data_IF_466447828842
#
_entry.id   IF_466447828842
#
_cell.length_a   1.000
_cell.length_b   1.000
_cell.length_c   1.000
_cell.angle_alpha   90.00
_cell.angle_beta   90.00
_cell.angle_gamma   90.00
#
_symmetry.space_group_name_H-M   'P 1'
#
loop_
_entity.id
_entity.type
_entity.pdbx_description
1 polymer ?
#
# COMPACT_ATOMS: atom_id res chain seq x y z
N UNK A 1 16.92 -12.61 -16.61
CA UNK A 1 16.56 -11.66 -15.22
C UNK A 1 16.91 -12.92 -14.77
N UNK A 2 17.08 -12.20 -13.07
CA UNK A 2 17.19 -13.39 -11.89
C UNK A 2 16.83 -13.12 -11.09
N UNK A 3 16.02 -13.83 -10.25
CA UNK A 3 14.78 -13.91 -9.05
C UNK A 3 16.26 -13.78 -8.57
N UNK A 4 15.85 -13.36 -6.78
CA UNK A 4 16.67 -13.12 -5.63
C UNK A 4 16.50 -14.19 -4.70
N UNK A 5 16.89 -15.34 -4.26
CA UNK A 5 16.33 -16.30 -2.55
C UNK A 5 16.87 -15.36 -1.95
N UNK A 6 15.72 -14.89 -1.15
CA UNK A 6 15.52 -14.50 -0.03
C UNK A 6 15.54 -14.92 1.06
N UNK A 7 15.03 -16.24 1.82
CA UNK A 7 15.45 -17.21 2.39
C UNK A 7 14.35 -18.74 1.69
N UNK A 8 15.50 -19.78 2.33
CA UNK A 8 14.81 -20.84 1.39
C UNK A 8 14.16 -20.92 0.13
N UNK A 9 13.02 -21.52 0.16
CA UNK A 9 12.08 -21.71 -1.89
C UNK A 9 12.15 -20.00 -1.79
N UNK A 10 11.58 -18.89 -1.26
CA UNK A 10 11.48 -17.65 -1.43
C UNK A 10 12.12 -16.88 -1.85
N UNK A 11 11.69 -16.32 -3.62
CA UNK A 11 12.29 -16.14 -4.09
C UNK A 11 11.73 -14.61 -4.79
N UNK A 12 12.26 -13.72 -5.46
CA UNK A 12 12.03 -11.99 -5.10
C UNK A 12 12.25 -12.03 -6.69
N UNK A 13 11.39 -10.90 -7.36
CA UNK A 13 11.52 -10.18 -8.78
C UNK A 13 11.54 -8.62 -8.16
N UNK A 14 13.25 -7.87 -8.50
CA UNK A 14 13.20 -6.62 -7.85
C UNK A 14 12.23 -5.84 -8.97
N UNK A 15 11.65 -4.55 -8.32
CA UNK A 15 11.34 -3.51 -9.15
C UNK A 15 10.49 -2.16 -7.79
N UNK A 16 9.59 -2.07 -7.83
CA UNK A 16 8.79 -1.34 -7.58
C UNK A 16 7.10 -1.34 -8.17
N UNK A 17 6.28 -2.12 -7.76
CA UNK A 17 6.50 -2.70 -6.76
C UNK A 17 7.41 -3.97 -7.18
N UNK A 18 7.73 -4.54 -5.80
CA UNK A 18 8.71 -5.68 -6.09
C UNK A 18 7.25 -6.80 -5.98
N UNK A 19 8.01 -8.07 -6.77
CA UNK A 19 7.36 -9.52 -6.63
C UNK A 19 7.97 -10.39 -6.12
N UNK A 20 7.48 -11.29 -5.08
CA UNK A 20 7.41 -12.02 -4.38
C UNK A 20 6.88 -13.67 -5.12
N UNK A 21 8.05 -14.78 -5.31
CA UNK A 21 7.64 -16.27 -5.61
C UNK A 21 7.98 -17.26 -4.51
N UNK A 22 6.94 -18.14 -4.21
CA UNK A 22 6.91 -19.12 -3.60
C UNK A 22 6.26 -19.81 -4.63
N UNK A 23 6.78 -21.01 -4.29
CA UNK A 23 6.55 -22.77 -4.93
C UNK A 23 6.23 -23.86 -4.05
N UNK A 24 4.82 -24.47 -4.23
CA UNK A 24 4.89 -25.45 -2.94
C UNK A 24 3.77 -26.47 -3.53
N UNK A 25 4.18 -28.00 -3.80
CA UNK A 25 4.19 -28.86 -5.17
C UNK A 25 3.75 -28.23 -6.52
N UNK A 26 2.31 -28.23 -6.74
CA UNK A 26 2.34 -27.86 -8.43
C UNK A 26 2.04 -26.42 -8.30
N UNK A 27 1.77 -25.80 -7.03
CA UNK A 27 0.97 -24.41 -7.44
C UNK A 27 2.48 -23.22 -7.16
N UNK A 28 2.49 -21.95 -7.91
CA UNK A 28 3.05 -21.24 -7.62
C UNK A 28 2.69 -20.27 -7.38
N UNK A 29 2.76 -19.82 -6.08
CA UNK A 29 2.22 -18.59 -5.95
C UNK A 29 3.08 -17.04 -6.55
N UNK A 30 2.35 -15.97 -6.07
CA UNK A 30 2.82 -14.69 -7.02
C UNK A 30 2.26 -13.40 -6.71
N UNK A 31 2.96 -13.08 -5.47
CA UNK A 31 2.41 -11.64 -4.35
C UNK A 31 2.82 -10.50 -5.08
N UNK A 32 1.80 -9.82 -5.75
CA UNK A 32 1.55 -8.54 -6.71
C UNK A 32 2.52 -8.77 -7.47
N UNK A 33 2.29 -9.11 -8.56
CA UNK A 33 2.07 -9.31 -10.00
C UNK A 33 2.59 -7.58 -10.59
N UNK A 34 2.67 -6.75 -10.34
CA UNK A 34 2.94 -5.45 -10.53
C UNK A 34 2.15 -5.12 -11.29
N UNK A 35 2.83 -3.94 -12.34
CA UNK A 35 2.56 -3.26 -13.51
C UNK A 35 3.88 -2.76 -14.62
N UNK A 36 3.64 -2.68 -15.77
CA UNK A 36 4.05 -2.53 -17.17
C UNK A 36 4.27 -3.68 -17.58
N UNK A 37 3.99 -3.74 -19.05
CA UNK A 37 3.69 -4.74 -19.97
C UNK A 37 5.48 -5.59 -19.80
N UNK A 38 6.62 -4.95 -19.53
CA UNK A 38 7.75 -5.60 -20.03
C UNK A 38 7.57 -6.57 -18.25
N UNK A 39 6.96 -6.30 -17.04
CA UNK A 39 7.20 -6.70 -15.98
C UNK A 39 6.23 -7.96 -16.15
N UNK A 40 5.01 -8.04 -16.97
CA UNK A 40 4.27 -8.81 -17.35
C UNK A 40 4.81 -9.93 -18.22
N UNK A 41 5.46 -9.54 -18.78
CA UNK A 41 6.91 -10.40 -19.63
C UNK A 41 7.68 -11.44 -18.64
N UNK A 42 8.38 -10.47 -17.83
CA UNK A 42 9.41 -10.99 -16.62
C UNK A 42 8.47 -12.17 -15.81
N UNK A 43 7.42 -11.44 -15.62
CA UNK A 43 6.66 -12.67 -14.52
C UNK A 43 6.07 -13.59 -14.84
N UNK A 44 5.37 -14.04 -16.31
CA UNK A 44 5.30 -14.87 -17.46
C UNK A 44 6.32 -15.85 -17.38
N UNK A 45 7.65 -15.56 -17.95
CA UNK A 45 8.61 -16.23 -18.13
C UNK A 45 9.55 -16.56 -16.59
N UNK A 46 9.33 -16.38 -15.69
CA UNK A 46 9.63 -16.77 -14.57
C UNK A 46 8.63 -17.52 -14.29
N UNK A 47 7.17 -17.46 -14.15
CA UNK A 47 5.78 -18.21 -14.04
C UNK A 47 6.28 -19.99 -14.95
N UNK A 48 6.83 -19.26 -16.07
CA UNK A 48 7.30 -20.69 -16.77
C UNK A 48 8.34 -21.47 -16.64
N UNK A 49 9.32 -20.97 -16.36
CA UNK A 49 10.96 -21.46 -15.93
C UNK A 49 10.65 -22.01 -14.32
N UNK A 50 9.84 -21.55 -13.50
CA UNK A 50 9.70 -22.43 -12.01
C UNK A 50 8.54 -23.29 -12.19
N UNK A 51 7.60 -23.34 -13.16
CA UNK A 51 6.40 -24.24 -13.39
C UNK A 51 5.91 -24.36 -12.29
N UNK A 52 4.39 -25.18 -12.63
CA UNK A 52 3.13 -24.71 -12.14
C UNK A 52 1.98 -24.26 -12.22
N UNK A 53 0.80 -24.37 -11.62
CA UNK A 53 -0.28 -23.42 -11.63
C UNK A 53 0.26 -22.23 -11.11
N UNK A 54 0.07 -21.43 -11.76
CA UNK A 54 0.34 -19.55 -11.47
C UNK A 54 -1.08 -19.18 -10.44
N UNK A 55 -0.70 -18.85 -9.12
CA UNK A 55 -2.17 -18.49 -8.46
C UNK A 55 -1.04 -17.13 -7.87
N UNK A 56 -2.02 -15.74 -8.86
CA UNK A 56 -1.72 -14.31 -8.29
C UNK A 56 -2.44 -13.88 -7.03
N UNK A 57 -1.80 -13.47 -6.18
CA UNK A 57 -1.93 -12.48 -4.66
C UNK A 57 -1.89 -10.98 -5.04
N UNK A 58 -3.37 -10.43 -5.12
CA UNK A 58 -3.06 -9.11 -4.80
C UNK A 58 -2.73 -8.52 -3.42
N UNK A 59 -2.38 -7.80 -3.15
CA UNK A 59 -2.11 -7.51 -1.52
C UNK A 59 -3.23 -6.49 -1.35
N UNK A 60 -3.57 -5.41 -2.19
CA UNK A 60 -4.71 -4.31 -1.95
C UNK A 60 -5.09 -3.92 -3.82
N UNK A 61 -5.72 -2.98 -3.58
CA UNK A 61 -6.52 -2.36 -4.93
C UNK A 61 -5.82 -1.45 -5.74
N UNK A 62 -4.68 -0.81 -5.26
CA UNK A 62 -3.83 0.34 -6.36
C UNK A 62 -3.46 -0.32 -7.23
N UNK A 63 -3.18 0.36 -8.64
CA UNK A 63 -3.42 0.02 -9.93
C UNK A 63 -1.95 -0.73 -10.05
N UNK A 64 -0.91 -0.05 -9.16
CA UNK A 64 0.07 -1.03 -9.50
C UNK A 64 0.31 -2.19 -8.81
N UNK A 65 -0.25 -2.68 -8.55
CA UNK A 65 -0.19 -4.11 -7.87
C UNK A 65 -0.89 -5.10 -8.63
N UNK A 66 -1.43 -4.72 -9.55
CA UNK A 66 -2.92 -5.63 -10.37
C UNK A 66 -2.67 -5.07 -11.80
N UNK A 67 -1.84 -4.16 -12.30
CA UNK A 67 -1.88 -4.10 -13.64
C UNK A 67 -1.48 -4.85 -14.61
N UNK A 68 -0.53 -5.68 -14.10
CA UNK A 68 0.08 -7.13 -15.27
C UNK A 68 -0.94 -8.03 -15.39
N UNK A 69 -1.90 -7.71 -15.20
CA UNK A 69 -2.73 -9.08 -14.96
C UNK A 69 -3.89 -8.69 -16.41
N UNK A 70 -4.00 -7.20 -16.59
CA UNK A 70 -4.69 -6.70 -18.29
C UNK A 70 -3.59 -6.68 -19.12
N UNK A 71 -2.38 -6.30 -18.44
CA UNK A 71 -1.28 -6.39 -19.70
C UNK A 71 -0.28 -7.50 -19.75
N UNK A 72 -0.74 -8.67 -19.80
CA UNK A 72 -0.35 -9.68 -20.38
C UNK A 72 -0.07 -10.47 -19.58
N UNK A 73 0.03 -11.25 -18.30
CA UNK A 73 0.24 -11.89 -17.34
C UNK A 73 -0.87 -12.60 -17.30
N UNK A 74 -1.45 -13.69 -17.09
CA UNK A 74 -2.16 -14.72 -17.06
C UNK A 74 -1.84 -15.88 -16.44
N UNK A 75 -2.17 -15.43 -14.53
CA UNK A 75 -2.10 -16.63 -14.02
C UNK A 75 -3.65 -17.66 -14.42
N UNK A 76 -3.56 -18.95 -13.50
CA UNK A 76 -4.61 -19.64 -13.43
C UNK A 76 -5.56 -19.03 -12.37
N UNK A 77 -5.59 -18.41 -10.83
CA UNK A 77 -5.87 -18.17 -10.25
C UNK A 77 -5.72 -16.22 -9.89
N UNK A 78 -6.53 -15.15 -9.72
CA UNK A 78 -6.18 -14.17 -9.52
C UNK A 78 -6.82 -13.93 -7.88
N UNK A 79 -5.95 -13.68 -6.72
CA UNK A 79 -7.03 -13.99 -5.36
C UNK A 79 -6.50 -12.40 -5.01
N UNK A 80 -7.99 -11.31 -4.31
CA UNK A 80 -7.54 -9.93 -3.47
C UNK A 80 -8.66 -9.94 -2.43
N UNK A 81 -8.29 -9.42 -1.57
CA UNK A 81 -8.71 -9.67 -0.10
C UNK A 81 -9.82 -9.07 -0.28
N UNK A 82 -10.54 -9.96 1.03
CA UNK A 82 -12.27 -9.74 0.65
C UNK A 82 -12.65 -7.91 0.58
N UNK A 83 -12.36 -7.12 1.85
CA UNK A 83 -12.90 -5.77 1.63
C UNK A 83 -12.04 -4.88 0.43
N UNK A 84 -11.18 -5.18 -0.19
CA UNK A 84 -10.24 -4.70 -1.60
C UNK A 84 -11.12 -5.46 -3.38
N UNK A 85 -12.30 -6.20 -2.92
CA UNK A 85 -12.15 -7.03 -4.01
C UNK A 85 -13.30 -6.22 -4.99
N UNK A 86 -14.29 -5.41 -4.80
CA UNK A 86 -14.92 -4.61 -4.87
C UNK A 86 -13.99 -3.13 -5.78
N UNK A 87 -12.45 -3.17 -5.43
CA UNK A 87 -11.79 -1.82 -6.20
C UNK A 87 -10.82 -2.59 -7.01
N UNK A 88 -10.51 -4.00 -6.73
CA UNK A 88 -9.65 -4.70 -8.14
C UNK A 88 -10.94 -5.32 -9.00
N UNK A 89 -12.22 -5.13 -8.84
CA UNK A 89 -13.12 -5.31 -10.03
C UNK A 89 -13.65 -4.16 -10.53
N UNK A 90 -13.97 -2.95 -10.13
CA UNK A 90 -14.10 -2.13 -10.83
C UNK A 90 -13.38 -1.15 -10.46
N UNK A 91 -12.54 -0.21 -12.00
CA UNK A 91 -12.10 0.76 -11.91
C UNK A 91 -12.72 1.83 -11.34
N UNK A 92 -13.84 2.21 -11.14
CA UNK A 92 -14.56 3.83 -11.13
C UNK A 92 -14.74 3.38 -9.07
N UNK A 93 -14.89 2.39 -8.85
CA UNK A 93 -14.67 1.96 -7.44
C UNK A 93 -13.65 2.00 -6.94
N UNK A 94 -12.43 1.77 -7.43
CA UNK A 94 -11.00 1.60 -7.33
C UNK A 94 -10.52 3.60 -7.03
N UNK A 95 -11.31 4.38 -8.14
CA UNK A 95 -10.58 5.78 -8.27
C UNK A 95 -11.66 6.56 -7.15
N UNK A 96 -12.72 6.49 -6.92
CA UNK A 96 -13.41 6.41 -5.80
C UNK A 96 -12.61 6.62 -5.03
N UNK A 97 -12.43 5.38 -4.38
CA UNK A 97 -11.59 5.39 -2.86
C UNK A 97 -9.81 5.74 -3.21
N UNK A 98 -9.21 6.01 -3.90
CA UNK A 98 -7.98 6.17 -4.23
C UNK A 98 -8.08 7.73 -3.82
N UNK A 99 -9.29 8.86 -5.17
CA UNK A 99 -8.82 9.70 -5.10
C UNK A 99 -10.32 10.76 -3.89
N UNK A 100 -10.97 9.88 -3.46
CA UNK A 100 -12.04 10.41 -2.29
C UNK A 100 -13.25 10.90 -3.25
N UNK A 101 -13.37 11.40 -4.33
CA UNK A 101 -14.35 11.44 -5.37
C UNK A 101 -13.82 11.03 -6.60
N UNK A 102 -14.55 10.44 -7.84
CA UNK A 102 -14.82 10.85 -8.82
C UNK A 102 -14.65 12.10 -9.29
N UNK A 103 -14.11 12.47 -10.56
CA UNK A 103 -14.10 13.59 -11.19
C UNK A 103 -13.70 13.40 -13.25
N UNK A 104 -14.36 14.04 -14.01
CA UNK A 104 -14.13 13.61 -15.26
C UNK A 104 -12.37 13.79 -15.64
N UNK A 105 -12.23 12.83 -16.29
CA UNK A 105 -10.40 12.78 -16.40
C UNK A 105 -10.03 12.32 -15.14
N UNK A 106 -10.12 12.21 -14.48
CA UNK A 106 -9.46 11.17 -12.89
C UNK A 106 -8.74 10.59 -12.98
N UNK A 107 -8.94 9.96 -14.12
CA UNK A 107 -7.74 8.22 -14.44
C UNK A 107 -6.41 9.14 -15.40
N UNK A 108 -6.66 10.26 -15.88
CA UNK A 108 -5.11 10.68 -16.21
C UNK A 108 -4.26 11.58 -15.00
N UNK A 109 -4.69 11.58 -14.20
CA UNK A 109 -3.89 11.65 -13.17
C UNK A 109 -3.47 10.60 -11.88
N UNK A 110 -4.15 9.43 -12.16
CA UNK A 110 -3.40 8.11 -11.78
C UNK A 110 -1.99 8.08 -12.19
N UNK A 111 -1.27 7.72 -11.19
CA UNK A 111 0.36 7.65 -11.36
C UNK A 111 0.21 6.17 -12.35
N UNK A 112 -0.76 5.23 -12.07
CA UNK A 112 -0.61 3.72 -12.81
C UNK A 112 -1.59 3.65 -13.25
N UNK A 113 -2.49 3.34 -14.52
CA UNK A 113 -3.66 2.68 -15.06
C UNK A 113 -3.75 1.31 -14.32
N UNK A 114 -5.37 0.70 -14.17
CA UNK A 114 -5.09 -0.04 -14.40
C UNK A 114 -7.23 -0.64 -14.69
N UNK A 115 -7.92 -1.36 -15.65
CA UNK A 115 -8.76 -2.24 -15.87
C UNK A 115 -9.30 -2.72 -14.97
N UNK A 116 -10.09 -3.09 -15.02
CA UNK A 116 -11.08 -4.18 -14.61
C UNK A 116 -10.39 -5.29 -14.65
N UNK A 117 -10.73 -6.37 -13.52
CA UNK A 117 -10.35 -7.51 -13.53
C UNK A 117 -11.32 -8.13 -12.73
N UNK A 118 -12.29 -9.17 -14.15
CA UNK A 118 -13.46 -9.71 -13.85
C UNK A 118 -13.29 -11.32 -13.12
N UNK A 119 -12.26 -11.52 -13.08
CA UNK A 119 -11.88 -13.33 -12.61
C UNK A 119 -10.60 -13.47 -11.42
N UNK A 120 -11.36 -12.49 -10.60
CA UNK A 120 -10.33 -11.89 -8.96
C UNK A 120 -11.39 -12.65 -8.24
N UNK A 121 -10.81 -13.50 -7.28
CA UNK A 121 -11.82 -14.62 -6.39
C UNK A 121 -11.24 -13.85 -5.06
N UNK A 122 -12.15 -14.10 -3.89
CA UNK A 122 -11.35 -13.75 -2.60
C UNK A 122 -10.52 -14.52 -2.23
N UNK A 123 -9.46 -13.67 -1.59
CA UNK A 123 -8.55 -14.11 -0.73
C UNK A 123 -8.65 -14.78 0.61
N UNK A 124 -8.59 -16.10 0.76
CA UNK A 124 -9.18 -16.98 1.76
C UNK A 124 -7.88 -17.30 2.44
N UNK A 125 -7.17 -17.87 3.70
CA UNK A 125 -6.58 -18.41 4.10
C UNK A 125 -5.70 -19.87 3.92
N UNK A 126 -6.84 -20.74 3.44
CA UNK A 126 -7.22 -22.26 3.17
C UNK A 126 -7.05 -22.16 1.40
N UNK A 127 -6.89 -21.06 0.90
CA UNK A 127 -6.18 -21.13 -0.71
C UNK A 127 -4.95 -20.85 -0.75
N UNK A 128 -4.47 -20.67 0.20
CA UNK A 128 -3.01 -19.89 -0.58
C UNK A 128 -1.70 -21.13 0.53
N UNK A 129 -2.51 -21.93 1.37
CA UNK A 129 -1.12 -23.05 2.05
C UNK A 129 -0.03 -23.03 1.32
N UNK A 130 1.02 -23.29 1.60
CA UNK A 130 1.11 -22.94 3.19
C UNK A 130 1.67 -21.93 3.70
N UNK A 131 0.99 -21.02 2.92
CA UNK A 131 1.60 -19.40 3.20
C UNK A 131 1.17 -18.45 4.18
N UNK A 132 0.79 -17.87 4.94
CA UNK A 132 0.22 -17.07 5.65
C UNK A 132 -0.30 -15.83 5.57
N UNK A 133 -1.58 -15.93 6.00
CA UNK A 133 -2.30 -14.43 5.34
C UNK A 133 -1.86 -13.38 6.83
N UNK A 134 -1.48 -11.80 6.65
CA UNK A 134 -1.10 -10.94 7.41
C UNK A 134 -1.70 -10.12 7.52
N UNK A 135 -3.27 -9.49 7.89
CA UNK A 135 -4.00 -8.66 7.83
C UNK A 135 -2.82 -7.53 8.32
N UNK A 136 -2.70 -6.45 7.62
CA UNK A 136 -2.16 -5.29 7.73
C UNK A 136 -2.82 -4.07 6.86
N UNK A 137 -4.10 -3.69 7.52
CA UNK A 137 -4.54 -2.67 7.00
C UNK A 137 -4.67 -1.01 7.59
N UNK A 138 -4.64 -0.14 7.05
CA UNK A 138 -4.35 1.39 6.92
C UNK A 138 -3.79 1.68 5.70
N UNK A 139 -3.05 1.61 4.71
CA UNK A 139 -3.00 2.11 3.46
C UNK A 139 -4.43 1.96 2.58
N UNK A 140 -4.83 0.54 2.71
CA UNK A 140 -6.65 0.46 2.09
C UNK A 140 -7.20 -0.25 3.55
N UNK A 141 -8.41 -0.33 2.91
CA UNK A 141 -9.12 -1.31 4.18
C UNK A 141 -8.89 -2.64 4.34
N UNK A 142 -8.48 -3.44 3.09
CA UNK A 142 -8.73 -4.47 3.10
C UNK A 142 -6.76 -4.96 3.15
N UNK A 143 -5.90 -4.18 2.75
CA UNK A 143 -4.41 -4.67 2.75
C UNK A 143 -4.41 -5.54 3.44
N UNK A 144 -3.31 -6.93 2.52
CA UNK A 144 -2.80 -7.83 3.51
C UNK A 144 -1.66 -8.35 3.03
N UNK A 145 -0.49 -8.83 3.64
CA UNK A 145 0.63 -9.34 3.41
C UNK A 145 0.57 -10.71 3.61
N UNK A 146 1.69 -11.69 2.98
CA UNK A 146 1.65 -12.77 2.84
C UNK A 146 3.45 -12.84 3.58
N UNK A 147 2.94 -14.38 4.31
CA UNK A 147 4.33 -14.74 5.37
C UNK A 147 4.48 -15.87 4.78
N UNK A 148 5.48 -16.58 3.68
CA UNK A 148 5.73 -17.80 3.61
C UNK A 148 6.76 -18.35 4.62
N UNK A 149 6.52 -19.87 4.73
CA UNK A 149 7.25 -20.84 5.37
C UNK A 149 8.82 -20.68 6.03
N UNK A 150 9.55 -20.02 5.18
CA UNK A 150 10.90 -19.79 5.27
C UNK A 150 10.84 -17.96 5.93
N UNK A 151 9.99 -17.93 6.72
CA UNK A 151 10.27 -16.31 7.67
C UNK A 151 10.33 -15.40 6.74
N UNK A 152 9.41 -15.45 5.53
CA UNK A 152 9.54 -13.91 4.78
C UNK A 152 8.12 -13.55 4.83
N UNK A 153 8.30 -12.10 5.24
CA UNK A 153 6.86 -11.86 4.89
C UNK A 153 7.07 -10.36 4.05
N UNK A 154 6.06 -10.35 2.75
CA UNK A 154 5.79 -9.24 2.23
C UNK A 154 4.44 -8.36 2.75
N UNK A 155 5.61 -7.17 3.05
CA UNK A 155 4.81 -6.64 3.95
C UNK A 155 3.57 -5.53 2.92
N UNK A 156 3.78 -5.95 1.59
CA UNK A 156 2.81 -4.99 0.81
C UNK A 156 3.38 -2.97 1.15
N UNK A 157 2.26 -2.63 0.73
CA UNK A 157 1.92 -0.74 1.45
C UNK A 157 2.30 -0.27 2.53
N UNK A 158 2.26 -1.65 3.94
CA UNK A 158 2.74 -1.56 5.29
C UNK A 158 3.62 -0.62 5.94
N UNK A 159 4.40 -0.65 4.38
CA UNK A 159 6.10 -0.29 4.67
C UNK A 159 6.68 0.14 3.79
N UNK A 160 7.11 1.71 3.65
CA UNK A 160 7.63 1.82 2.47
C UNK A 160 9.54 2.39 2.35
N UNK A 161 10.02 1.60 1.91
CA UNK A 161 11.35 1.96 1.94
C UNK A 161 11.72 3.56 1.87
N UNK A 162 13.22 3.16 2.27
CA UNK A 162 13.77 5.08 2.27
C UNK A 162 13.56 6.23 1.55
N UNK A 163 13.97 5.44 0.26
CA UNK A 163 13.90 6.46 -0.76
C UNK A 163 12.55 6.99 -1.00
N UNK A 164 11.40 5.88 -0.86
CA UNK A 164 10.41 6.30 -0.78
C UNK A 164 9.77 7.35 0.27
N UNK A 165 10.03 7.21 1.07
CA UNK A 165 9.64 7.92 2.28
C UNK A 165 10.14 9.45 2.27
N UNK A 166 11.43 9.67 1.51
CA UNK A 166 12.26 11.04 1.51
C UNK A 166 11.37 11.38 0.13
N UNK A 167 11.16 10.45 -0.60
CA UNK A 167 10.54 11.41 -1.74
C UNK A 167 9.58 11.76 -1.78
N UNK A 168 8.06 11.18 -1.31
CA UNK A 168 6.94 11.40 -0.96
C UNK A 168 6.37 12.22 -0.01
N UNK A 169 7.19 12.28 1.35
CA UNK A 169 7.02 12.84 2.03
C UNK A 169 5.97 12.24 3.00
N UNK A 170 4.80 12.19 2.68
CA UNK A 170 3.52 11.89 3.44
C UNK A 170 3.00 10.36 2.71
N UNK A 171 3.43 9.01 3.44
CA UNK A 171 3.07 7.81 2.76
C UNK A 171 1.14 8.42 2.81
N UNK A 172 0.39 7.44 1.30
CA UNK A 172 -0.71 7.58 1.55
C UNK A 172 -1.70 6.70 2.39
N UNK A 173 -1.91 6.88 3.10
CA UNK A 173 -2.56 6.10 4.06
C UNK A 173 -4.46 6.45 4.50
N UNK A 174 -5.57 5.79 3.67
CA UNK A 174 -6.75 5.67 4.11
C UNK A 174 -7.15 5.71 5.20
N UNK A 175 -5.93 5.47 6.33
CA UNK A 175 -6.74 5.49 7.77
C UNK A 175 -5.06 5.24 8.32
N UNK A 176 -4.54 6.35 8.28
CA UNK A 176 -3.45 6.55 9.07
C UNK A 176 -3.04 6.10 10.87
N UNK A 177 -3.85 6.07 11.47
CA UNK A 177 -3.89 5.95 12.92
C UNK A 177 -4.32 3.72 12.81
N UNK A 178 -4.70 3.47 11.78
CA UNK A 178 -5.03 1.58 11.52
C UNK A 178 -3.57 1.71 11.16
N UNK A 179 -2.82 2.16 9.83
CA UNK A 179 -1.42 1.76 9.59
C UNK A 179 -0.26 2.10 11.14
N UNK A 180 -0.63 2.90 11.74
CA UNK A 180 0.21 3.27 12.81
C UNK A 180 0.33 1.73 13.41
N UNK A 181 -1.37 1.30 13.93
CA UNK A 181 -1.55 -0.24 14.85
C UNK A 181 -1.03 -1.14 13.90
N UNK A 182 -0.36 -1.33 12.71
CA UNK A 182 -0.14 -2.35 12.03
C UNK A 182 1.46 -2.01 12.14
N UNK A 183 2.42 -1.00 11.84
CA UNK A 183 3.19 -0.85 12.05
C UNK A 183 3.56 -1.57 13.36
N UNK A 184 3.09 -1.24 14.64
CA UNK A 184 3.34 -1.51 16.07
C UNK A 184 3.42 -2.76 16.47
N UNK A 185 2.21 -3.81 15.76
CA UNK A 185 2.21 -4.90 15.37
C UNK A 185 3.19 -5.40 14.94
N UNK A 186 3.89 -5.15 13.77
CA UNK A 186 5.11 -5.30 12.83
C UNK A 186 6.41 -5.59 13.67
N UNK A 187 6.52 -3.90 14.02
CA UNK A 187 7.80 -3.98 15.25
C UNK A 187 7.76 -5.13 15.81
N UNK A 188 6.51 -5.31 17.01
CA UNK A 188 7.01 -6.28 18.29
C UNK A 188 6.98 -7.99 17.60
N UNK A 189 7.12 -8.19 16.34
CA UNK A 189 6.96 -9.68 16.12
C UNK A 189 8.60 -9.68 15.21
N UNK A 190 9.14 -8.61 14.42
CA UNK A 190 10.21 -8.25 13.33
C UNK A 190 11.09 -9.27 13.70
N UNK A 191 11.46 -9.10 15.08
CA UNK A 191 12.81 -10.56 15.53
C UNK A 191 12.22 -11.75 15.39
N UNK A 192 11.37 -12.46 14.72
CA UNK A 192 10.27 -13.81 14.48
C UNK A 192 10.39 -13.63 12.68
N UNK A 193 11.01 -13.02 12.32
CA UNK A 193 11.03 -12.65 10.73
C UNK A 193 12.34 -12.97 10.08
N UNK A 194 12.70 -13.62 9.27
CA UNK A 194 14.14 -13.61 8.32
C UNK A 194 14.01 -13.07 7.85
N UNK A 195 13.06 -12.26 6.68
CA UNK A 195 13.17 -10.96 6.16
C UNK A 195 11.90 -10.05 5.52
N UNK A 196 11.91 -9.12 5.92
CA UNK A 196 10.73 -8.31 5.69
C UNK A 196 10.67 -7.29 4.04
N UNK A 197 9.80 -7.69 3.39
CA UNK A 197 9.81 -6.78 2.12
C UNK A 197 8.45 -6.30 1.79
N UNK A 198 8.92 -5.03 1.88
CA UNK A 198 8.35 -3.68 1.29
C UNK A 198 8.06 -3.71 -0.38
N UNK A 199 6.64 -3.62 -1.02
CA UNK A 199 6.36 -3.33 -2.37
C UNK A 199 7.38 -1.99 -2.85
N UNK A 200 7.75 -1.63 -2.43
CA UNK A 200 8.56 -0.10 -2.99
C UNK A 200 9.70 -0.08 -2.04
N UNK A 201 10.32 -0.85 -2.52
CA UNK A 201 11.85 -0.69 -1.32
C UNK A 201 13.12 -2.13 -1.28
N UNK A 202 14.02 -2.29 -0.55
CA UNK A 202 14.29 -3.47 -0.69
C UNK A 202 13.91 -4.25 0.02
N UNK A 203 14.16 -5.27 0.12
CA UNK A 203 14.11 -6.31 1.59
C UNK A 203 15.06 -6.00 2.19
N UNK A 204 14.86 -6.40 3.96
CA UNK A 204 15.35 -5.66 4.90
C UNK A 204 15.22 -6.84 6.15
N UNK A 205 16.04 -7.33 6.88
CA UNK A 205 16.82 -8.24 7.76
C UNK A 205 17.33 -7.90 8.95
N UNK A 206 16.65 -8.22 10.24
CA UNK A 206 17.45 -7.77 11.86
C UNK A 206 17.20 -6.62 12.03
N UNK A 207 18.26 -5.82 12.02
CA UNK A 207 18.05 -4.34 12.76
C UNK A 207 17.79 -3.36 11.65
N UNK A 208 17.91 -3.60 10.76
CA UNK A 208 17.74 -2.74 9.17
C UNK A 208 16.49 -3.22 8.94
N UNK A 209 15.36 -4.27 9.58
CA UNK A 209 13.59 -3.91 9.37
C UNK A 209 13.35 -3.19 10.71
N UNK A 210 13.92 -3.59 11.63
CA UNK A 210 13.60 -2.82 12.70
C UNK A 210 13.77 -0.97 12.72
N UNK A 211 14.52 -0.78 12.03
CA UNK A 211 14.81 0.69 11.85
C UNK A 211 13.87 1.10 10.84
N UNK A 212 14.04 0.18 9.70
CA UNK A 212 12.77 0.67 8.55
C UNK A 212 11.61 0.88 8.92
N UNK A 213 10.65 0.38 10.19
CA UNK A 213 9.22 0.27 10.51
C UNK A 213 9.28 1.10 11.49
N UNK A 214 10.41 1.77 12.17
CA UNK A 214 10.66 3.04 13.25
C UNK A 214 10.36 4.70 12.04
N UNK A 215 11.45 3.96 10.72
CA UNK A 215 11.57 5.59 9.81
C UNK A 215 9.62 5.52 9.48
N UNK A 216 8.95 4.37 9.23
CA UNK A 216 7.74 4.46 8.97
C UNK A 216 6.68 4.98 9.81
N UNK A 217 7.21 4.34 11.08
CA UNK A 217 6.13 4.89 12.39
C UNK A 217 6.49 6.62 12.72
N UNK A 218 7.37 6.59 12.49
CA UNK A 218 7.87 7.92 13.05
C UNK A 218 7.29 9.59 12.10
N UNK A 219 7.40 8.65 10.49
CA UNK A 219 6.89 9.53 9.45
C UNK A 219 5.31 9.86 9.91
N UNK A 220 4.27 8.19 10.50
CA UNK A 220 3.23 9.00 10.38
C UNK A 220 2.86 9.89 11.84
N UNK A 221 3.46 9.90 12.46
CA UNK A 221 3.58 10.53 13.68
C UNK A 221 4.09 12.07 13.85
N UNK A 222 4.78 12.34 12.85
CA UNK A 222 5.37 13.55 12.37
C UNK A 222 4.56 14.45 11.42
N UNK A 223 3.50 13.35 10.71
CA UNK A 223 2.40 13.78 9.76
C UNK A 223 1.31 14.53 10.92
N UNK A 224 1.28 14.13 11.63
CA UNK A 224 -0.20 13.91 13.08
C UNK A 224 0.30 15.55 13.36
N UNK A 225 2.08 15.38 13.84
CA UNK A 225 2.05 16.22 14.55
C UNK A 225 2.15 18.22 14.13
N UNK A 226 2.36 17.77 12.51
CA UNK A 226 2.53 18.70 12.04
C UNK A 226 0.75 19.16 11.56
N UNK A 227 -0.01 18.90 11.35
CA UNK A 227 -1.23 18.66 11.00
C UNK A 227 -2.11 19.56 12.28
N UNK A 228 -1.18 18.95 13.99
CA UNK A 228 -2.10 19.40 14.89
C UNK A 228 -1.45 20.98 15.37
N UNK A 229 -0.01 21.18 14.91
CA UNK A 229 0.58 22.29 15.16
C UNK A 229 0.21 23.25 14.13
N UNK A 230 -0.82 23.23 13.13
CA UNK A 230 -1.32 24.07 12.00
C UNK A 230 -2.61 24.17 12.53
N UNK A 231 -3.56 23.26 13.07
CA UNK A 231 -4.61 23.39 13.86
C UNK A 231 -4.46 24.32 15.00
N UNK A 232 -3.60 24.21 15.55
CA UNK A 232 -3.47 24.80 16.95
C UNK A 232 -3.37 26.58 16.78
N UNK A 233 -3.00 26.94 15.33
CA UNK A 233 -2.82 28.21 15.13
C UNK A 233 -3.99 28.72 14.63
N UNK A 234 -4.95 27.88 13.96
CA UNK A 234 -6.19 28.53 13.05
C UNK A 234 -6.99 27.25 13.06
N UNK A 235 -8.22 27.52 12.68
CA UNK A 235 -9.32 26.10 11.94
C UNK A 235 -8.45 26.05 10.54
N UNK A 236 -8.52 25.08 9.71
CA UNK A 236 -7.86 24.86 8.69
C UNK A 236 -8.58 23.89 8.08
N UNK A 237 -8.56 23.92 6.37
CA UNK A 237 -8.98 23.16 5.12
C UNK A 237 -8.31 22.17 4.85
N UNK A 238 -8.60 20.76 4.29
CA UNK A 238 -7.90 20.23 4.16
C UNK A 238 -6.77 20.32 3.40
N UNK A 239 -7.09 21.19 2.12
CA UNK A 239 -6.31 21.59 1.00
C UNK A 239 -5.03 22.37 2.10
N UNK A 240 -5.55 23.11 2.89
CA UNK A 240 -4.32 23.73 3.58
C UNK A 240 -3.08 23.04 4.17
N UNK A 241 -4.34 22.09 4.93
CA UNK A 241 -3.15 21.08 5.95
C UNK A 241 -2.58 20.38 4.71
N UNK A 242 -2.95 19.70 3.63
CA UNK A 242 -2.14 19.10 3.05
C UNK A 242 -1.28 19.88 2.06
N UNK A 243 -0.92 20.75 1.76
CA UNK A 243 -0.16 22.13 1.82
C UNK A 243 0.80 22.22 2.57
N UNK A 244 0.73 22.26 3.87
CA UNK A 244 1.31 22.18 4.80
C UNK A 244 2.26 20.89 4.99
N UNK A 245 1.99 20.21 5.08
CA UNK A 245 2.80 18.90 5.17
C UNK A 245 3.63 18.79 3.71
N UNK A 246 3.25 18.60 2.06
CA UNK A 246 4.00 18.71 1.64
C UNK A 246 4.87 20.07 1.40
N UNK A 247 4.82 21.11 2.26
CA UNK A 247 5.89 22.09 2.26
C UNK A 247 6.87 21.71 3.58
N UNK A 248 6.24 21.41 4.64
CA UNK A 248 7.32 20.82 5.32
C UNK A 248 8.06 19.82 5.23
N UNK A 249 7.98 18.60 4.40
CA UNK A 249 8.60 17.85 3.84
C UNK A 249 9.36 18.08 2.46
N UNK A 250 9.30 19.44 1.62
CA UNK A 250 9.80 19.24 0.53
C UNK A 250 9.20 18.56 -0.68
N UNK A 251 8.38 18.44 -0.46
CA UNK A 251 7.53 17.50 -1.67
C UNK A 251 7.13 18.40 -2.98
N UNK A 252 7.63 17.83 -4.06
CA UNK A 252 7.38 18.56 -5.23
C UNK A 252 5.90 18.60 -5.60
N UNK A 253 5.11 19.99 -5.34
CA UNK A 253 3.74 20.44 -5.37
C UNK A 253 3.27 20.08 -6.94
N UNK A 254 2.47 18.79 -7.23
CA UNK A 254 1.72 18.12 -8.13
C UNK A 254 0.21 18.09 -7.69
N UNK A 255 -0.42 18.38 -8.92
CA UNK A 255 -2.31 18.14 -8.51
C UNK A 255 -2.56 16.47 -8.26
N UNK A 256 -1.89 15.32 -8.68
CA UNK A 256 -1.85 14.24 -8.71
C UNK A 256 -1.60 14.59 -6.78
N UNK A 257 -0.68 14.85 -6.40
CA UNK A 257 0.17 14.66 -5.35
C UNK A 257 -0.95 15.25 -4.00
N UNK A 258 -1.07 16.67 -4.61
CA UNK A 258 -1.84 17.15 -3.77
C UNK A 258 -3.18 16.03 -3.41
N UNK A 259 -4.23 15.88 -4.54
CA UNK A 259 -5.28 14.97 -4.27
C UNK A 259 -4.97 13.93 -3.58
N UNK A 260 -3.47 13.15 -3.35
CA UNK A 260 -3.28 12.06 -2.62
C UNK A 260 -2.87 11.98 -1.19
N UNK A 261 -2.64 13.48 -1.15
CA UNK A 261 -2.04 13.96 0.37
C UNK A 261 -3.35 14.61 1.23
N UNK A 262 -4.53 15.03 0.61
CA UNK A 262 -5.60 15.71 0.96
C UNK A 262 -6.46 14.17 1.41
N UNK A 263 -6.20 12.99 0.69
CA UNK A 263 -6.98 11.65 1.12
C UNK A 263 -6.37 11.07 2.36
N UNK A 264 -4.88 11.19 2.68
CA UNK A 264 -4.33 11.31 3.85
C UNK A 264 -4.56 12.00 5.11
N UNK A 265 -4.42 13.35 4.89
CA UNK A 265 -5.28 14.35 5.76
C UNK A 265 -6.31 13.81 6.18
N UNK A 266 -7.57 13.35 4.82
CA UNK A 266 -9.01 13.15 5.64
C UNK A 266 -9.14 11.84 6.45
N UNK A 267 -7.99 11.03 5.93
CA UNK A 267 -7.81 9.93 7.26
C UNK A 267 -7.31 10.20 8.54
N UNK A 268 -6.57 10.84 8.44
CA UNK A 268 -5.97 11.83 10.29
C UNK A 268 -6.99 11.79 11.01
N UNK A 269 -7.60 13.01 10.25
CA UNK A 269 -8.97 13.78 10.57
C UNK A 269 -10.21 12.62 10.93
N UNK A 270 -10.28 11.72 10.00
CA UNK A 270 -11.11 10.48 10.49
C UNK A 270 -10.96 9.77 11.74
N UNK A 271 -9.66 9.76 12.01
CA UNK A 271 -9.49 8.67 13.44
C UNK A 271 -8.81 9.87 14.56
N UNK A 272 -8.88 10.93 14.57
CA UNK A 272 -8.99 11.66 15.34
C UNK A 272 -10.23 12.31 15.82
N UNK A 273 -11.28 12.11 14.93
CA UNK A 273 -12.22 12.98 14.88
C UNK A 273 -12.82 13.34 16.17
N UNK A 274 -12.85 12.49 17.73
CA UNK A 274 -13.09 12.64 18.59
C UNK A 274 -12.58 13.88 19.33
N UNK A 275 -10.91 14.49 18.97
CA UNK A 275 -10.68 15.36 19.40
C UNK A 275 -10.80 16.99 18.27
N UNK A 276 -11.51 16.57 17.35
CA UNK A 276 -11.65 17.64 15.99
C UNK A 276 -12.95 17.74 16.10
N UNK A 277 -13.11 19.34 15.15
CA UNK A 277 -14.92 19.46 15.31
C UNK A 277 -14.73 20.20 13.43
N UNK A 278 -15.63 20.03 12.71
CA UNK A 278 -15.46 20.87 11.18
C UNK A 278 -16.51 22.01 11.65
N UNK A 279 -16.26 23.44 11.23
CA UNK A 279 -16.98 24.81 11.01
C UNK A 279 -16.69 25.10 9.75
N UNK A 280 -17.97 26.23 9.49
CA UNK A 280 -18.18 26.78 9.00
C UNK A 280 -17.44 27.98 8.68
N UNK A 281 -16.39 28.37 7.95
CA UNK A 281 -15.89 30.15 7.89
C UNK A 281 -15.86 30.51 6.73
N UNK A 282 -16.51 31.34 6.41
CA UNK A 282 -16.56 32.24 4.91
C UNK A 282 -16.91 31.01 4.02
N UNK A 283 -17.99 30.27 4.08
CA UNK A 283 -18.34 29.54 3.49
C UNK A 283 -17.68 28.08 2.96
N UNK A 284 -16.26 27.97 3.79
CA UNK A 284 -15.08 27.02 3.65
C UNK A 284 -15.22 26.08 4.86
N UNK A 285 -15.16 24.62 4.89
CA UNK A 285 -15.38 23.87 5.82
C UNK A 285 -14.10 23.97 6.10
N UNK A 286 -13.27 23.92 7.73
CA UNK A 286 -12.15 23.98 8.55
C UNK A 286 -12.53 23.24 9.30
N UNK A 287 -11.24 22.79 9.66
CA UNK A 287 -11.37 22.17 10.90
C UNK A 287 -10.41 22.19 11.74
N UNK A 288 -10.44 22.45 13.31
CA UNK A 288 -9.93 22.72 14.57
C UNK A 288 -10.28 21.51 15.69
N UNK A 289 -9.22 21.59 16.50
CA UNK A 289 -8.95 21.00 17.79
C UNK A 289 -10.63 21.43 18.56
N UNK A 290 -11.40 20.70 18.70
CA UNK A 290 -12.69 20.97 19.85
C UNK A 290 -11.91 21.53 21.00
N UNK A 291 -12.76 22.31 21.80
CA UNK A 291 -12.61 23.49 22.90
C UNK A 291 -13.33 22.40 23.91
N UNK A 292 -12.03 21.72 25.08
CA UNK A 292 -13.26 21.16 26.20
C UNK A 292 -13.70 22.41 27.06
#
# INVERSE_FOLDING_TARGET
MSLTTLAGGTLLLKGSPSTLFYKHGRTLFIVDPGHGRKRAKQISKAAEKLGGEAVAIITHFHSDHLSTLYQGFQPSTALAPVKDLAMVQDRVMRLHYTFGYPFTGAEDYLLFKAEDVDNVEPLEAERIKPLRLVPLPGHTPGQTGVETPDGVLYAADSIFGERVLQTYAVPYHSNPCQALETLTRLRDRVNRLEVIVPSHGKPVKGEEAERLLEMNIERLEDAWTALTEELSRAPASVGLLASTLMKRYGAEATPTLAILVETAVRGYIGCHGAELEPILESGVVKWRVRRR
#
